data_IF_991613883575
#
_entry.id   IF_991613883575
#
_cell.length_a   1.000
_cell.length_b   1.000
_cell.length_c   1.000
_cell.angle_alpha   90.00
_cell.angle_beta   90.00
_cell.angle_gamma   90.00
#
_symmetry.space_group_name_H-M   'P 1'
#
loop_
_entity.id
_entity.type
_entity.pdbx_description
1 polymer ?
#
# COMPACT_ATOMS: atom_id res chain seq x y z
N UNK A 1 15.63 13.93 -44.15
CA UNK A 1 14.68 15.07 -43.89
C UNK A 1 13.64 15.95 -44.92
N UNK A 2 12.67 15.24 -44.32
CA UNK A 2 11.43 15.51 -45.24
C UNK A 2 10.54 16.71 -44.84
N UNK A 3 10.66 17.69 -45.67
CA UNK A 3 10.04 19.52 -45.65
C UNK A 3 8.46 19.04 -45.46
N UNK A 4 8.25 19.66 -44.15
CA UNK A 4 6.32 19.65 -43.85
C UNK A 4 5.63 20.29 -44.69
N UNK A 5 5.85 20.89 -45.90
CA UNK A 5 4.97 21.19 -46.80
C UNK A 5 4.74 20.03 -47.65
N UNK A 6 5.42 18.90 -47.77
CA UNK A 6 5.19 16.96 -48.69
C UNK A 6 4.29 16.73 -48.03
N UNK A 7 3.67 16.82 -46.93
CA UNK A 7 2.57 16.07 -45.78
C UNK A 7 1.29 16.68 -46.20
N UNK A 8 1.44 17.95 -46.11
CA UNK A 8 0.06 18.87 -46.33
C UNK A 8 -0.38 18.78 -47.52
N UNK A 9 0.45 18.53 -48.99
CA UNK A 9 0.24 17.66 -50.22
C UNK A 9 -0.75 16.69 -50.64
N UNK A 10 0.12 15.37 -49.73
CA UNK A 10 -0.80 14.20 -49.95
C UNK A 10 -1.63 14.11 -48.72
N UNK A 11 -1.93 14.96 -47.81
CA UNK A 11 -3.15 14.55 -47.18
C UNK A 11 -4.43 15.63 -47.91
N UNK A 12 -3.73 16.93 -48.77
CA UNK A 12 -5.12 17.07 -49.43
C UNK A 12 -5.75 16.31 -50.44
N UNK A 13 -5.01 15.43 -51.53
CA UNK A 13 -5.63 14.33 -52.10
C UNK A 13 -6.44 13.37 -51.19
N UNK A 14 -6.40 13.01 -50.29
CA UNK A 14 -6.61 11.96 -49.56
C UNK A 14 -8.04 12.44 -48.35
N UNK A 15 -8.80 13.60 -48.76
CA UNK A 15 -9.51 14.19 -48.52
C UNK A 15 -9.63 14.41 -46.90
N UNK A 16 -8.47 13.75 -46.22
CA UNK A 16 -8.30 14.13 -44.47
C UNK A 16 -7.74 14.91 -44.16
N UNK A 17 -8.06 16.11 -44.70
CA UNK A 17 -7.67 17.71 -43.80
C UNK A 17 -8.57 17.79 -42.64
N UNK A 18 -9.67 17.26 -42.57
CA UNK A 18 -10.19 17.59 -41.05
C UNK A 18 -9.92 16.85 -40.11
N UNK A 19 -9.26 15.80 -40.15
CA UNK A 19 -8.41 15.04 -38.96
C UNK A 19 -7.25 15.58 -38.68
N UNK A 20 -6.54 16.43 -39.42
CA UNK A 20 -5.24 16.75 -39.11
C UNK A 20 -5.66 18.31 -38.17
N UNK A 21 -6.47 19.20 -38.77
CA UNK A 21 -7.04 20.41 -38.22
C UNK A 21 -7.39 19.70 -37.22
N UNK A 22 -8.23 18.68 -36.60
CA UNK A 22 -9.16 18.35 -35.28
C UNK A 22 -7.72 18.44 -34.52
N UNK A 23 -6.77 17.54 -34.55
CA UNK A 23 -5.96 17.46 -34.07
C UNK A 23 -4.88 18.52 -33.78
N UNK A 24 -4.55 19.16 -34.31
CA UNK A 24 -3.72 20.43 -33.76
C UNK A 24 -4.85 21.29 -33.26
N UNK A 25 -5.76 21.87 -33.37
CA UNK A 25 -6.71 22.50 -32.56
C UNK A 25 -6.63 22.61 -31.20
N UNK A 26 -7.27 21.03 -30.87
CA UNK A 26 -7.24 20.52 -29.67
C UNK A 26 -6.17 20.57 -28.63
N UNK A 27 -4.76 21.38 -29.29
CA UNK A 27 -3.88 21.12 -28.29
C UNK A 27 -3.43 22.47 -28.23
N UNK A 28 -4.33 23.63 -28.65
CA UNK A 28 -3.39 24.86 -28.29
C UNK A 28 -4.98 25.80 -27.60
N UNK A 29 -6.36 24.65 -27.56
CA UNK A 29 -7.40 25.64 -26.64
C UNK A 29 -7.69 25.19 -25.41
N UNK A 30 -6.78 25.45 -24.26
CA UNK A 30 -8.00 25.16 -22.62
C UNK A 30 -6.47 25.16 -21.85
N UNK A 31 -6.24 25.78 -20.88
CA UNK A 31 -5.78 25.61 -19.91
C UNK A 31 -6.05 24.60 -19.17
N UNK A 32 -5.10 23.42 -19.03
CA UNK A 32 -5.90 22.13 -18.63
C UNK A 32 -6.85 22.24 -17.04
N UNK A 33 -7.69 22.32 -16.83
CA UNK A 33 -8.95 22.58 -15.64
C UNK A 33 -8.84 21.32 -15.96
N UNK A 34 -8.37 20.86 -14.46
CA UNK A 34 -8.36 19.60 -13.65
C UNK A 34 -9.28 19.74 -13.13
N UNK A 35 -10.09 18.42 -13.45
CA UNK A 35 -11.77 17.97 -12.92
C UNK A 35 -11.63 17.99 -11.37
N UNK A 36 -12.99 17.69 -11.31
CA UNK A 36 -12.74 18.03 -9.68
C UNK A 36 -12.33 16.85 -8.95
N UNK A 37 -12.55 15.46 -9.89
CA UNK A 37 -12.32 13.87 -9.57
C UNK A 37 -11.16 14.11 -9.48
N UNK A 38 -10.13 14.69 -10.43
CA UNK A 38 -9.36 14.09 -10.34
C UNK A 38 -8.15 14.81 -9.06
N UNK A 39 -8.78 16.00 -8.52
CA UNK A 39 -7.90 16.78 -7.29
C UNK A 39 -9.01 15.82 -6.45
N UNK A 40 -9.46 15.06 -6.34
CA UNK A 40 -10.15 13.94 -5.25
C UNK A 40 -8.90 12.61 -5.08
N UNK A 41 -9.06 12.15 -6.53
CA UNK A 41 -8.30 11.05 -6.92
C UNK A 41 -6.38 11.35 -6.42
N UNK A 42 -6.08 12.83 -6.35
CA UNK A 42 -4.39 13.17 -6.31
C UNK A 42 -4.24 12.86 -4.53
N UNK A 43 -5.49 13.60 -4.04
CA UNK A 43 -5.53 13.72 -2.41
C UNK A 43 -5.73 12.72 -2.02
N UNK A 44 -6.65 11.62 -2.72
CA UNK A 44 -6.91 9.82 -1.78
C UNK A 44 -4.99 9.34 -2.20
N UNK A 45 -4.32 9.45 -2.78
CA UNK A 45 -3.59 8.96 -3.76
C UNK A 45 -2.25 9.34 -2.41
N UNK A 46 -1.85 10.75 -2.45
CA UNK A 46 -1.39 11.41 -1.32
C UNK A 46 -1.07 11.12 0.28
N UNK A 47 -2.62 10.71 0.43
CA UNK A 47 -3.26 10.13 1.74
C UNK A 47 -2.16 8.59 2.06
N UNK A 48 -3.03 7.95 0.80
CA UNK A 48 -2.62 6.62 0.90
C UNK A 48 -0.90 6.48 0.28
N UNK A 49 -0.52 7.05 0.28
CA UNK A 49 0.92 7.06 -0.09
C UNK A 49 1.53 7.91 1.40
N UNK A 50 0.86 8.33 1.80
CA UNK A 50 1.90 9.21 3.09
C UNK A 50 1.56 8.39 4.69
N UNK A 51 0.36 7.72 4.21
CA UNK A 51 -0.29 7.01 5.41
C UNK A 51 0.83 5.42 5.17
N UNK A 52 0.85 5.12 4.25
CA UNK A 52 1.94 3.44 4.07
C UNK A 52 3.25 4.32 4.32
N UNK A 53 4.30 5.37 3.93
CA UNK A 53 5.28 5.83 4.41
C UNK A 53 5.78 6.06 5.79
N UNK A 54 4.56 6.33 6.46
CA UNK A 54 4.34 6.70 8.03
C UNK A 54 4.54 5.19 8.57
N UNK A 55 3.50 3.95 8.29
CA UNK A 55 3.39 2.79 8.53
C UNK A 55 5.20 2.10 8.42
N UNK A 56 5.64 2.18 7.37
CA UNK A 56 6.87 1.69 6.84
C UNK A 56 7.90 2.42 7.90
N UNK A 57 7.63 3.58 8.34
CA UNK A 57 8.54 4.59 9.38
C UNK A 57 8.47 3.66 10.29
N UNK A 58 7.09 3.82 10.89
CA UNK A 58 7.38 2.83 12.52
C UNK A 58 7.50 1.29 12.50
N UNK A 59 7.54 0.85 11.46
CA UNK A 59 7.89 -0.69 11.47
C UNK A 59 9.41 -0.48 11.43
N UNK A 60 10.18 -0.15 10.50
CA UNK A 60 11.42 0.18 10.96
C UNK A 60 12.03 0.28 12.22
N UNK A 61 11.44 1.05 13.18
CA UNK A 61 11.53 1.70 14.52
C UNK A 61 11.25 0.08 15.48
N UNK A 62 10.47 -0.70 14.91
CA UNK A 62 10.02 -1.57 15.59
C UNK A 62 9.22 -0.92 17.17
N UNK A 63 8.48 0.07 16.36
CA UNK A 63 7.42 1.17 16.94
C UNK A 63 6.15 1.15 16.79
N UNK A 64 5.02 0.03 16.36
CA UNK A 64 4.06 0.15 15.86
C UNK A 64 2.63 0.32 16.82
N UNK A 65 2.36 1.39 16.81
CA UNK A 65 1.32 1.16 17.81
C UNK A 65 0.62 0.06 18.15
N UNK A 66 0.09 0.35 19.65
CA UNK A 66 -0.76 -1.38 19.87
C UNK A 66 -2.10 -0.64 19.92
N UNK A 67 -2.87 0.09 19.31
CA UNK A 67 -3.81 0.26 18.30
C UNK A 67 -3.56 0.72 16.89
N UNK A 68 -4.06 0.19 16.33
CA UNK A 68 -3.65 0.29 14.94
C UNK A 68 -4.86 0.91 14.00
N UNK A 69 -5.88 1.04 14.67
CA UNK A 69 -7.00 1.45 13.88
C UNK A 69 -7.37 3.06 13.22
N UNK A 70 -5.71 3.91 13.89
CA UNK A 70 -5.75 5.03 13.12
C UNK A 70 -5.52 4.99 11.45
N UNK A 71 -4.30 3.93 11.18
CA UNK A 71 -3.81 3.65 10.15
C UNK A 71 -5.12 3.11 9.19
N UNK A 72 -5.91 2.07 10.02
CA UNK A 72 -6.83 1.37 8.90
C UNK A 72 -7.88 2.29 8.57
N UNK A 73 -8.37 3.24 9.33
CA UNK A 73 -9.37 4.60 9.28
C UNK A 73 -8.69 5.20 8.23
N UNK A 74 -7.18 5.63 7.93
CA UNK A 74 -6.37 6.48 7.11
C UNK A 74 -6.55 5.86 5.65
N UNK A 75 -6.58 4.38 5.77
CA UNK A 75 -6.58 3.69 4.10
C UNK A 75 -7.73 3.53 3.78
N UNK A 76 -9.10 3.56 4.25
CA UNK A 76 -10.35 3.29 4.09
C UNK A 76 -10.50 4.45 4.07
N UNK A 77 -10.29 5.84 4.55
CA UNK A 77 -10.46 6.78 4.23
C UNK A 77 -10.50 7.43 2.39
N UNK A 78 -9.19 6.78 2.61
CA UNK A 78 -7.77 6.78 1.25
C UNK A 78 -8.64 6.38 0.16
N UNK A 79 -9.23 4.41 0.24
CA UNK A 79 -10.04 3.84 -0.83
C UNK A 79 -11.48 4.86 -0.93
N UNK A 80 -12.32 5.30 0.01
CA UNK A 80 -13.00 5.89 -0.07
C UNK A 80 -13.52 7.18 -0.49
N UNK A 81 -12.31 8.03 -0.53
CA UNK A 81 -11.88 9.40 -1.94
C UNK A 81 -11.62 8.92 -3.19
N UNK A 82 -10.62 7.36 -2.66
CA UNK A 82 -10.52 6.51 -4.25
C UNK A 82 -11.85 6.77 -5.19
N UNK A 83 -13.18 5.81 -4.44
CA UNK A 83 -14.02 5.71 -4.88
C UNK A 83 -14.92 7.22 -4.70
N UNK A 84 -14.88 8.35 -4.80
CA UNK A 84 -15.97 9.39 -4.68
C UNK A 84 -14.76 10.12 -6.27
N UNK A 85 -13.86 10.41 -5.87
CA UNK A 85 -12.49 10.33 -7.38
C UNK A 85 -13.89 10.16 -8.60
N UNK A 86 -13.99 8.96 -8.57
CA UNK A 86 -14.26 8.22 -9.85
C UNK A 86 -16.35 8.31 -9.87
N UNK A 87 -16.79 8.77 -9.11
CA UNK A 87 -18.11 9.12 -8.94
C UNK A 87 -18.45 10.38 -9.26
N UNK A 88 -17.20 11.51 -9.10
CA UNK A 88 -17.46 12.82 -9.40
C UNK A 88 -16.68 13.34 -10.90
N UNK A 89 -15.76 12.13 -11.81
CA UNK A 89 -15.42 12.12 -13.05
C UNK A 89 -13.95 12.29 -13.21
N UNK A 90 -13.31 11.67 -13.58
CA UNK A 90 -11.24 11.73 -13.98
C UNK A 90 -11.79 11.73 -15.27
N UNK A 91 -10.31 12.29 -15.96
CA UNK A 91 -10.04 12.22 -17.01
C UNK A 91 -9.37 10.69 -17.33
N UNK A 92 -8.31 10.20 -18.59
CA UNK A 92 -8.46 9.12 -18.55
C UNK A 92 -6.86 9.17 -17.78
N UNK A 93 -6.00 9.58 -17.87
CA UNK A 93 -5.43 9.95 -17.10
C UNK A 93 -5.42 10.46 -15.21
N UNK A 94 -6.46 11.41 -15.45
CA UNK A 94 -6.99 11.34 -14.02
C UNK A 94 -7.43 10.25 -13.21
N UNK A 95 -7.65 9.10 -13.79
CA UNK A 95 -8.07 8.00 -12.85
C UNK A 95 -6.84 7.19 -12.43
N UNK A 96 -5.54 7.44 -12.75
CA UNK A 96 -4.84 6.95 -12.09
C UNK A 96 -4.41 7.03 -10.59
N UNK A 97 -3.69 8.03 -10.13
CA UNK A 97 -4.06 8.05 -8.79
C UNK A 97 -4.96 7.97 -7.81
N UNK A 98 -6.74 7.72 -8.31
CA UNK A 98 -7.74 6.94 -7.29
C UNK A 98 -7.19 5.73 -7.38
N UNK A 99 -6.99 5.06 -8.59
CA UNK A 99 -7.28 3.55 -8.82
C UNK A 99 -5.78 2.95 -7.17
N UNK A 100 -4.54 3.62 -7.47
CA UNK A 100 -3.95 3.61 -6.61
C UNK A 100 -4.29 3.69 -5.16
N UNK A 101 -4.75 4.71 -4.70
CA UNK A 101 -5.76 4.59 -3.54
C UNK A 101 -6.45 3.69 -3.10
N UNK A 102 -7.20 3.72 -4.17
CA UNK A 102 -8.05 2.60 -4.11
C UNK A 102 -7.16 0.77 -3.43
N UNK A 103 -6.62 1.06 -4.77
CA UNK A 103 -5.49 -0.94 -4.41
C UNK A 103 -4.89 -0.62 -3.11
N UNK A 104 -4.15 0.61 -3.00
CA UNK A 104 -3.30 0.14 -1.16
C UNK A 104 -4.10 0.32 -0.18
N UNK A 105 -4.95 1.25 -0.38
CA UNK A 105 -6.07 1.29 1.38
C UNK A 105 -6.74 -0.37 1.33
N UNK A 106 -7.36 -0.50 0.29
CA UNK A 106 -7.74 -2.06 0.32
C UNK A 106 -7.10 -3.09 0.87
N UNK A 107 -5.52 -3.14 0.49
CA UNK A 107 -4.64 -4.41 0.51
C UNK A 107 -4.38 -4.09 1.99
N UNK A 108 -3.31 -2.90 2.27
CA UNK A 108 -2.96 -2.31 3.34
C UNK A 108 -4.50 -2.74 4.62
N UNK A 109 -5.41 -2.23 4.78
CA UNK A 109 -6.68 -2.71 5.73
C UNK A 109 -6.61 -4.14 5.54
N UNK A 110 -7.06 -4.89 4.88
CA UNK A 110 -6.93 -6.50 4.65
C UNK A 110 -5.73 -7.05 5.64
N UNK A 111 -4.76 -7.09 4.57
CA UNK A 111 -3.06 -7.23 5.68
C UNK A 111 -3.33 -6.84 7.24
N UNK A 112 -3.32 -6.19 7.02
CA UNK A 112 -3.56 -5.51 8.99
C UNK A 112 -4.98 -6.16 9.41
N UNK A 113 -5.99 -6.56 9.21
CA UNK A 113 -6.90 -7.58 9.75
C UNK A 113 -6.61 -9.32 9.84
N UNK A 114 -6.01 -9.06 8.72
CA UNK A 114 -5.90 -11.19 8.51
C UNK A 114 -4.38 -11.47 9.68
N UNK A 115 -3.64 -9.89 9.71
CA UNK A 115 -2.55 -9.79 10.77
C UNK A 115 -2.29 -10.27 12.38
N UNK A 116 -3.39 -10.54 12.62
CA UNK A 116 -4.07 -10.63 14.22
C UNK A 116 -3.36 -11.53 14.87
N UNK A 117 -2.29 -11.43 15.79
CA UNK A 117 -1.76 -12.34 16.57
C UNK A 117 -2.21 -11.97 18.14
N UNK A 118 -2.66 -13.03 18.27
CA UNK A 118 -3.44 -13.13 19.82
C UNK A 118 -2.61 -14.61 20.34
N UNK A 119 -1.81 -14.52 21.45
CA UNK A 119 -1.58 -15.34 22.22
C UNK A 119 -2.90 -15.98 22.85
N UNK A 120 -3.85 -17.26 23.06
CA UNK A 120 -4.48 -17.37 23.94
C UNK A 120 -4.22 -16.90 25.55
N UNK A 121 -5.11 -15.83 25.83
CA UNK A 121 -4.96 -16.01 27.42
C UNK A 121 -4.75 -16.71 28.04
N UNK A 122 -5.45 -17.83 28.32
CA UNK A 122 -5.20 -19.35 28.97
C UNK A 122 -4.08 -19.89 29.03
N UNK A 123 -3.05 -19.70 27.50
CA UNK A 123 -1.53 -20.20 27.22
C UNK A 123 -0.52 -19.34 27.75
N UNK A 124 -0.88 -17.68 28.11
CA UNK A 124 0.08 -16.95 28.32
C UNK A 124 0.83 -17.42 29.34
N UNK A 125 2.05 -17.61 29.58
CA UNK A 125 2.96 -17.72 30.92
C UNK A 125 2.63 -16.53 31.85
N UNK A 126 2.70 -16.70 32.99
CA UNK A 126 2.49 -15.94 34.05
C UNK A 126 3.39 -15.72 35.05
N UNK A 127 4.31 -14.69 35.63
CA UNK A 127 5.18 -14.63 36.27
C UNK A 127 4.89 -15.38 37.95
N UNK A 128 5.43 -16.19 37.54
CA UNK A 128 5.16 -17.29 38.89
C UNK A 128 4.73 -18.80 38.53
N UNK A 129 4.57 -18.31 37.30
CA UNK A 129 4.35 -20.60 36.76
C UNK A 129 5.41 -21.03 36.27
N UNK A 130 5.27 -21.92 36.32
CA UNK A 130 5.98 -23.32 36.30
C UNK A 130 6.41 -23.26 34.67
N UNK A 131 7.96 -23.19 34.37
CA UNK A 131 8.44 -23.47 33.12
C UNK A 131 7.81 -24.86 32.70
N UNK A 132 6.73 -24.39 30.96
CA UNK A 132 6.19 -25.78 30.16
C UNK A 132 7.18 -26.67 30.02
N UNK A 133 7.08 -28.21 30.18
CA UNK A 133 8.01 -29.04 29.56
C UNK A 133 7.96 -28.62 28.22
N UNK A 134 9.31 -29.08 27.43
CA UNK A 134 9.55 -28.60 25.78
C UNK A 134 10.83 -29.38 25.42
N UNK A 135 11.17 -30.03 24.17
CA UNK A 135 11.99 -30.14 23.86
C UNK A 135 12.12 -29.70 22.56
N UNK A 136 13.52 -29.61 21.58
CA UNK A 136 13.83 -29.13 20.70
C UNK A 136 15.21 -29.38 20.26
N UNK A 137 15.48 -29.46 19.20
CA UNK A 137 16.90 -29.73 18.37
C UNK A 137 17.69 -28.48 18.47
N UNK A 138 18.63 -28.00 19.15
CA UNK A 138 19.29 -27.26 19.16
C UNK A 138 20.38 -27.19 17.68
N UNK A 139 21.30 -26.19 17.50
CA UNK A 139 22.30 -26.08 16.46
C UNK A 139 23.29 -27.07 16.03
N UNK A 140 23.82 -28.09 16.77
CA UNK A 140 24.02 -28.83 16.57
C UNK A 140 23.51 -30.79 16.28
N UNK A 141 22.31 -30.18 15.96
CA UNK A 141 21.23 -31.27 16.42
C UNK A 141 20.93 -32.15 17.56
N UNK A 142 21.19 -31.47 18.54
CA UNK A 142 21.15 -32.27 19.74
C UNK A 142 20.12 -32.22 20.00
N UNK A 143 19.39 -33.12 21.45
CA UNK A 143 17.86 -32.71 21.76
C UNK A 143 18.23 -31.94 23.00
N UNK A 144 17.65 -30.69 23.30
CA UNK A 144 17.82 -30.11 24.32
C UNK A 144 16.02 -30.75 25.02
N UNK A 145 16.49 -29.68 26.29
CA UNK A 145 14.94 -30.26 26.82
C UNK A 145 14.99 -29.56 28.12
N UNK A 146 13.77 -28.83 28.66
CA UNK A 146 13.42 -27.58 29.35
C UNK A 146 13.90 -27.88 30.64
N UNK A 147 14.32 -29.09 31.31
CA UNK A 147 14.65 -29.81 32.54
C UNK A 147 16.26 -29.40 32.68
N UNK A 148 16.64 -28.97 31.47
CA UNK A 148 17.92 -28.73 31.84
C UNK A 148 18.24 -27.25 32.17
N UNK A 149 17.15 -26.50 31.86
CA UNK A 149 17.24 -25.32 32.71
C UNK A 149 17.24 -25.02 34.42
N UNK A 150 16.61 -26.66 34.91
CA UNK A 150 16.76 -26.36 36.40
C UNK A 150 17.75 -25.73 37.27
N UNK A 151 17.66 -24.56 37.98
CA UNK A 151 18.67 -24.32 38.86
C UNK A 151 19.31 -22.94 38.05
N UNK A 152 18.96 -22.61 37.20
CA UNK A 152 19.71 -21.71 36.20
C UNK A 152 18.72 -20.66 35.76
N UNK A 153 19.13 -19.23 36.04
CA UNK A 153 18.44 -18.05 35.67
C UNK A 153 18.52 -17.75 33.79
N UNK A 154 17.25 -18.10 33.54
CA UNK A 154 17.47 -18.23 31.86
C UNK A 154 16.59 -16.90 31.24
N UNK A 155 17.12 -16.68 30.22
CA UNK A 155 15.66 -15.46 29.28
C UNK A 155 15.67 -16.49 28.25
N UNK A 156 14.34 -16.74 27.93
CA UNK A 156 14.04 -17.55 26.90
C UNK A 156 13.20 -16.59 25.86
N UNK A 157 13.70 -16.30 24.40
CA UNK A 157 13.05 -15.69 23.64
C UNK A 157 12.49 -15.86 22.49
N UNK A 158 11.30 -15.69 21.94
CA UNK A 158 10.85 -16.40 21.05
C UNK A 158 10.57 -15.62 19.73
N UNK A 159 11.37 -15.67 18.78
CA UNK A 159 11.36 -15.53 17.01
C UNK A 159 10.50 -15.76 16.21
N UNK A 160 9.36 -14.93 15.64
CA UNK A 160 8.34 -15.03 14.74
C UNK A 160 9.81 -14.88 13.35
N UNK A 161 10.05 -15.76 12.80
CA UNK A 161 10.88 -16.52 11.48
C UNK A 161 12.26 -15.57 11.59
N UNK A 162 13.31 -16.63 11.70
CA UNK A 162 14.57 -16.47 11.65
C UNK A 162 14.99 -16.41 10.39
N UNK A 163 15.65 -14.93 9.81
CA UNK A 163 16.56 -14.66 8.64
C UNK A 163 18.12 -14.96 9.42
#
# INVERSE_FOLDING_TARGET
>A
MFRSADLTRLFCSLGLKSIFMYGSQAAVRGGHKVRVGTKFGIAAFALAVGTTVLWFYFVRQVNLPEDRTGFVVAFLAAASLGVLAYIKGTGWIGGVPPAGAILIGVFFSFTIAVSSQSVESDKAIAVGDVIPSFSALDDAGERFESKDLNGHLVLIKFFRAHW
#
